data_IF_409274543288
#
_entry.id   IF_409274543288
#
_cell.length_a   1.000
_cell.length_b   1.000
_cell.length_c   1.000
_cell.angle_alpha   90.00
_cell.angle_beta   90.00
_cell.angle_gamma   90.00
#
_symmetry.space_group_name_H-M   'P 1'
#
loop_
_entity.id
_entity.type
_entity.pdbx_description
1 polymer ?
#
# COMPACT_ATOMS: atom_id res chain seq x y z
N UNK A 1 -7.59 -58.24 68.12
CA UNK A 1 -6.77 -58.97 66.91
C UNK A 1 -7.67 -58.87 65.37
N UNK A 2 -7.12 -58.76 64.22
CA UNK A 2 -7.85 -58.75 63.36
C UNK A 2 -8.74 -58.15 62.65
N UNK A 3 -9.02 -56.71 62.12
CA UNK A 3 -8.46 -56.68 60.41
C UNK A 3 -9.25 -56.24 60.11
N UNK A 4 -9.93 -54.86 58.81
CA UNK A 4 -10.63 -55.04 57.97
C UNK A 4 -10.25 -53.59 57.73
N UNK A 5 -9.11 -52.88 56.44
CA UNK A 5 -8.74 -52.46 55.71
C UNK A 5 -9.54 -52.18 54.45
N UNK A 6 -9.94 -51.19 53.61
CA UNK A 6 -10.95 -52.01 52.76
C UNK A 6 -11.17 -50.00 52.14
N UNK A 7 -10.22 -49.76 50.99
CA UNK A 7 -10.89 -49.24 49.70
C UNK A 7 -11.02 -47.28 50.06
N UNK A 8 -9.82 -46.41 50.26
CA UNK A 8 -9.59 -45.47 49.70
C UNK A 8 -8.75 -45.09 48.13
N UNK A 9 -9.21 -45.52 47.28
CA UNK A 9 -9.10 -45.53 45.87
C UNK A 9 -10.12 -45.53 44.66
N UNK A 10 -11.26 -45.21 44.64
CA UNK A 10 -12.27 -44.88 43.53
C UNK A 10 -12.53 -43.72 43.34
N UNK A 11 -12.06 -42.36 44.27
CA UNK A 11 -12.40 -41.13 44.19
C UNK A 11 -11.77 -40.19 42.96
N UNK A 12 -10.02 -40.60 43.23
CA UNK A 12 -9.38 -39.94 42.44
C UNK A 12 -9.55 -39.87 40.78
N UNK A 13 -9.55 -41.44 40.31
CA UNK A 13 -9.85 -41.99 38.97
C UNK A 13 -11.00 -41.23 38.42
N UNK A 14 -11.92 -41.03 39.24
CA UNK A 14 -13.30 -40.75 39.12
C UNK A 14 -13.21 -39.38 38.60
N UNK A 15 -12.24 -38.35 39.21
CA UNK A 15 -12.39 -37.12 38.36
C UNK A 15 -11.54 -36.61 37.72
N UNK A 16 -10.44 -37.86 37.73
CA UNK A 16 -9.11 -37.77 36.72
C UNK A 16 -10.31 -37.75 35.21
N UNK A 17 -11.26 -39.04 35.07
CA UNK A 17 -12.04 -39.37 34.14
C UNK A 17 -12.71 -38.56 33.62
N UNK A 18 -13.35 -37.89 34.62
CA UNK A 18 -14.60 -36.98 34.54
C UNK A 18 -14.10 -35.54 33.48
N UNK A 19 -13.25 -35.23 34.08
CA UNK A 19 -11.92 -34.07 33.44
C UNK A 19 -11.65 -34.57 32.48
N UNK A 20 -11.47 -35.80 31.90
CA UNK A 20 -10.46 -35.65 30.69
C UNK A 20 -11.89 -36.28 29.80
N UNK A 21 -13.22 -36.55 30.07
CA UNK A 21 -14.29 -36.38 29.44
C UNK A 21 -15.01 -35.01 29.03
N UNK A 22 -15.04 -33.88 29.66
CA UNK A 22 -14.92 -32.71 29.80
C UNK A 22 -14.20 -31.64 28.90
N UNK A 23 -12.62 -32.52 28.81
CA UNK A 23 -11.59 -31.66 27.30
C UNK A 23 -12.01 -32.16 26.43
N UNK A 24 -12.17 -33.73 26.33
CA UNK A 24 -12.50 -34.23 25.23
C UNK A 24 -14.02 -34.19 24.78
N UNK A 25 -15.04 -33.35 25.66
CA UNK A 25 -15.86 -33.16 24.73
C UNK A 25 -15.94 -31.87 24.47
N UNK A 26 -14.96 -30.49 24.83
CA UNK A 26 -14.65 -29.33 24.36
C UNK A 26 -13.74 -29.34 23.44
N UNK A 27 -12.82 -30.64 23.25
CA UNK A 27 -12.37 -30.60 21.94
C UNK A 27 -13.36 -31.05 20.93
N UNK A 28 -14.36 -32.08 21.08
CA UNK A 28 -14.87 -32.54 20.04
C UNK A 28 -16.16 -31.23 19.54
N UNK A 29 -16.48 -30.41 20.79
CA UNK A 29 -17.62 -29.47 20.24
C UNK A 29 -16.70 -28.12 19.03
N UNK A 30 -15.65 -28.47 19.54
CA UNK A 30 -14.33 -27.21 18.70
C UNK A 30 -14.42 -27.46 17.57
N UNK A 31 -14.51 -29.26 17.48
CA UNK A 31 -14.35 -29.53 16.33
C UNK A 31 -15.21 -29.39 14.81
N UNK A 32 -16.40 -29.98 15.60
CA UNK A 32 -17.53 -29.29 15.06
C UNK A 32 -17.97 -28.72 14.39
N UNK A 33 -17.92 -27.66 15.65
CA UNK A 33 -18.29 -26.35 15.06
C UNK A 33 -17.08 -25.59 13.96
N UNK A 34 -16.14 -25.95 13.73
CA UNK A 34 -14.66 -25.90 12.97
C UNK A 34 -15.32 -26.19 11.66
N UNK A 35 -15.89 -27.55 11.60
CA UNK A 35 -16.40 -28.47 10.32
C UNK A 35 -17.81 -27.78 9.74
N UNK A 36 -18.80 -27.38 10.72
CA UNK A 36 -20.02 -26.41 10.30
C UNK A 36 -19.68 -25.18 9.61
N UNK A 37 -18.53 -24.44 10.08
CA UNK A 37 -18.05 -23.18 9.96
C UNK A 37 -17.27 -23.19 8.47
N UNK A 38 -16.52 -24.62 8.31
CA UNK A 38 -15.92 -24.56 6.84
C UNK A 38 -17.59 -24.97 5.89
N UNK A 39 -18.29 -25.71 6.13
CA UNK A 39 -19.17 -26.14 5.31
C UNK A 39 -19.87 -24.69 4.86
N UNK A 40 -20.42 -24.16 5.89
CA UNK A 40 -21.13 -22.67 5.63
C UNK A 40 -20.02 -22.29 4.76
N UNK A 41 -19.24 -22.49 4.99
CA UNK A 41 -18.00 -21.18 4.42
C UNK A 41 -17.97 -21.22 2.89
N UNK A 42 -18.00 -23.22 2.30
CA UNK A 42 -17.88 -23.81 1.27
C UNK A 42 -19.38 -23.04 0.43
N UNK A 43 -20.11 -23.53 1.12
CA UNK A 43 -21.55 -23.62 0.75
C UNK A 43 -22.02 -21.84 0.02
N UNK A 44 -21.37 -21.65 0.82
CA UNK A 44 -21.51 -19.08 0.45
C UNK A 44 -20.81 -19.70 -0.53
N UNK A 45 -19.48 -20.15 -0.73
CA UNK A 45 -18.81 -19.67 -1.65
C UNK A 45 -19.22 -20.40 -3.48
N UNK A 46 -20.19 -21.78 -3.74
CA UNK A 46 -20.82 -22.27 -4.37
C UNK A 46 -22.27 -21.43 -4.38
N UNK A 47 -22.77 -20.93 -4.07
CA UNK A 47 -23.71 -20.07 -4.17
C UNK A 47 -23.44 -18.82 -4.47
N UNK A 48 -22.13 -17.85 -4.26
CA UNK A 48 -21.69 -17.10 -5.14
C UNK A 48 -21.39 -17.68 -6.51
N UNK A 49 -20.79 -18.62 -6.67
CA UNK A 49 -20.08 -19.28 -7.90
C UNK A 49 -21.59 -18.87 -8.90
N UNK A 50 -22.53 -19.49 -8.69
CA UNK A 50 -23.48 -20.14 -9.43
C UNK A 50 -24.14 -18.58 -9.86
N UNK A 51 -23.81 -17.39 -8.61
CA UNK A 51 -24.26 -16.30 -8.84
C UNK A 51 -23.82 -15.27 -10.16
N UNK A 52 -22.38 -15.50 -10.68
CA UNK A 52 -21.53 -15.51 -11.37
C UNK A 52 -22.48 -15.84 -12.73
N UNK A 53 -22.24 -14.85 -13.63
CA UNK A 53 -22.76 -15.21 -15.46
C UNK A 53 -21.71 -14.70 -16.13
N UNK A 54 -21.97 -14.14 -17.55
CA UNK A 54 -21.23 -14.50 -19.01
C UNK A 54 -20.20 -12.80 -18.84
N UNK A 55 -21.23 -11.98 -17.73
CA UNK A 55 -20.74 -10.54 -17.61
C UNK A 55 -19.31 -10.42 -16.78
N UNK A 56 -19.70 -11.29 -15.73
CA UNK A 56 -18.54 -11.48 -14.45
C UNK A 56 -17.28 -12.14 -15.44
N UNK A 57 -17.72 -13.15 -15.79
CA UNK A 57 -16.24 -14.11 -16.71
C UNK A 57 -15.60 -13.19 -18.07
N UNK A 58 -16.45 -12.19 -18.78
CA UNK A 58 -15.83 -10.95 -19.81
C UNK A 58 -14.91 -10.19 -19.22
N UNK A 59 -15.71 -10.00 -17.62
CA UNK A 59 -14.00 -8.69 -16.95
C UNK A 59 -13.24 -9.31 -16.27
N UNK A 60 -13.69 -10.84 -15.93
CA UNK A 60 -12.33 -11.14 -14.77
C UNK A 60 -11.32 -12.06 -15.93
N UNK A 61 -11.97 -12.54 -17.12
CA UNK A 61 -11.03 -13.34 -18.44
C UNK A 61 -9.82 -11.85 -19.09
N UNK A 62 -10.51 -10.40 -18.99
CA UNK A 62 -9.41 -9.83 -18.94
C UNK A 62 -8.56 -9.27 -17.98
N UNK A 63 -8.66 -9.53 -16.90
CA UNK A 63 -8.32 -9.06 -15.63
C UNK A 63 -7.15 -10.61 -15.59
N UNK A 64 -7.53 -11.66 -15.71
CA UNK A 64 -6.99 -12.99 -15.77
C UNK A 64 -5.60 -13.02 -16.79
N UNK A 65 -6.19 -12.79 -17.96
CA UNK A 65 -4.87 -12.59 -19.33
C UNK A 65 -4.08 -11.47 -18.75
N UNK A 66 -4.38 -10.26 -18.13
CA UNK A 66 -3.43 -9.33 -17.71
C UNK A 66 -2.32 -9.53 -16.48
N UNK A 67 -3.03 -10.30 -15.92
CA UNK A 67 -2.25 -10.63 -14.42
C UNK A 67 -1.53 -11.94 -15.03
N UNK A 68 -2.04 -12.55 -15.74
CA UNK A 68 -1.38 -14.28 -15.88
C UNK A 68 -1.59 -14.97 -14.91
N UNK A 69 -3.37 -14.88 -14.59
CA UNK A 69 -3.73 -15.75 -13.73
C UNK A 69 -4.84 -16.89 -14.33
N UNK A 70 -4.80 -17.50 -14.24
CA UNK A 70 -6.06 -18.51 -14.23
C UNK A 70 -7.27 -18.05 -14.22
N UNK A 71 -8.27 -18.37 -15.17
CA UNK A 71 -9.78 -18.19 -14.90
C UNK A 71 -10.35 -18.48 -13.21
N UNK A 72 -10.09 -19.63 -12.65
CA UNK A 72 -10.06 -20.22 -11.65
C UNK A 72 -9.73 -19.49 -10.65
N UNK A 73 -8.46 -19.14 -10.69
CA UNK A 73 -8.01 -18.28 -9.66
C UNK A 73 -8.51 -16.89 -9.42
N UNK A 74 -8.66 -16.33 -10.37
CA UNK A 74 -9.53 -15.09 -10.69
C UNK A 74 -10.62 -14.62 -10.10
N UNK A 75 -11.34 -15.68 -10.72
CA UNK A 75 -13.09 -16.20 -9.83
C UNK A 75 -12.72 -16.50 -8.19
N UNK A 76 -12.24 -17.20 -7.80
CA UNK A 76 -11.96 -17.66 -6.37
C UNK A 76 -11.75 -16.67 -5.25
N UNK A 77 -10.58 -15.04 -6.01
CA UNK A 77 -10.51 -14.06 -5.23
C UNK A 77 -11.90 -13.19 -5.19
N UNK A 78 -13.03 -13.31 -5.96
CA UNK A 78 -14.67 -12.74 -5.63
C UNK A 78 -15.25 -13.36 -5.16
N UNK A 79 -15.02 -14.42 -4.77
CA UNK A 79 -15.75 -15.19 -3.69
C UNK A 79 -15.79 -14.76 -1.96
N UNK A 80 -14.83 -14.29 -1.88
CA UNK A 80 -14.69 -13.71 -0.64
C UNK A 80 -15.28 -12.17 -0.37
N UNK A 81 -15.56 -12.67 0.71
CA UNK A 81 -16.40 -11.07 1.24
C UNK A 81 -17.51 -10.65 0.27
N UNK A 82 -17.99 -9.38 0.05
CA UNK A 82 -18.84 -8.59 -0.69
C UNK A 82 -18.49 -7.82 -2.12
N UNK A 83 -17.25 -8.91 -2.39
CA UNK A 83 -16.70 -8.16 -3.56
C UNK A 83 -17.54 -8.49 -4.97
N UNK A 84 -18.74 -8.79 -4.75
CA UNK A 84 -19.76 -9.71 -5.82
C UNK A 84 -20.88 -8.71 -5.92
N UNK A 85 -20.90 -7.29 -5.08
CA UNK A 85 -22.04 -6.90 -4.72
C UNK A 85 -21.33 -5.48 -5.88
N UNK A 86 -20.30 -5.41 -5.29
CA UNK A 86 -19.53 -4.16 -6.58
C UNK A 86 -19.81 -4.84 -7.99
N UNK A 87 -20.18 -5.90 -8.55
CA UNK A 87 -19.86 -6.25 -9.84
C UNK A 87 -21.36 -5.89 -9.93
N UNK A 88 -22.50 -6.09 -8.88
CA UNK A 88 -23.87 -5.76 -9.34
C UNK A 88 -24.46 -4.80 -9.58
N UNK A 89 -23.74 -3.66 -8.81
CA UNK A 89 -23.62 -2.68 -8.93
C UNK A 89 -23.58 -2.15 -9.90
N UNK A 90 -22.06 -2.30 -10.50
CA UNK A 90 -21.83 -1.82 -11.83
C UNK A 90 -22.47 -2.51 -13.28
N UNK A 91 -23.52 -3.43 -13.09
CA UNK A 91 -24.08 -3.95 -13.75
C UNK A 91 -25.46 -3.48 -13.74
N UNK A 92 -25.92 -2.85 -13.23
CA UNK A 92 -27.22 -2.09 -12.60
C UNK A 92 -27.60 -1.08 -13.44
N UNK A 93 -28.50 -0.74 -13.94
CA UNK A 93 -29.14 0.77 -14.41
C UNK A 93 -28.76 1.62 -13.30
N UNK A 94 -28.41 2.88 -13.19
CA UNK A 94 -28.01 4.55 -12.42
C UNK A 94 -26.96 3.70 -11.26
N UNK A 95 -26.31 2.14 -11.63
CA UNK A 95 -25.30 2.12 -10.81
C UNK A 95 -23.76 2.76 -11.01
N UNK A 96 -22.91 1.82 -10.61
CA UNK A 96 -21.58 2.48 -10.10
C UNK A 96 -20.89 2.49 -11.35
N UNK A 97 -20.04 3.66 -11.98
CA UNK A 97 -19.58 4.33 -12.77
C UNK A 97 -18.08 3.39 -12.80
N UNK A 98 -17.49 2.91 -12.10
CA UNK A 98 -16.17 2.30 -11.99
C UNK A 98 -16.64 1.19 -11.19
N UNK A 99 -15.30 -0.35 -11.72
CA UNK A 99 -15.42 -1.04 -10.91
C UNK A 99 -13.41 -0.98 -10.81
N UNK A 100 -12.90 -1.37 -9.50
CA UNK A 100 -11.65 -0.70 -9.53
C UNK A 100 -10.93 -2.36 -8.41
N UNK A 101 -10.15 -3.00 -9.40
CA UNK A 101 -9.43 -3.95 -8.58
C UNK A 101 -7.96 -3.28 -8.19
N UNK A 102 -7.51 -4.05 -6.99
CA UNK A 102 -6.25 -4.04 -6.84
C UNK A 102 -5.88 -5.04 -6.81
N UNK A 103 -4.45 -5.58 -7.21
CA UNK A 103 -3.58 -6.81 -6.97
C UNK A 103 -2.28 -6.39 -6.71
N UNK A 104 -1.71 -7.56 -6.21
CA UNK A 104 -0.66 -7.92 -4.97
C UNK A 104 0.32 -9.30 -5.08
N UNK A 105 1.57 -9.10 -5.44
CA UNK A 105 2.10 -10.61 -5.31
C UNK A 105 3.24 -10.27 -4.39
N UNK A 106 3.27 -11.25 -3.37
CA UNK A 106 3.78 -11.12 -2.12
C UNK A 106 5.53 -12.51 -2.56
N UNK A 107 6.24 -12.06 -2.76
CA UNK A 107 7.53 -12.76 -2.69
C UNK A 107 7.30 -14.14 -1.48
N UNK A 108 7.77 -15.06 -1.02
CA UNK A 108 7.72 -15.94 0.31
C UNK A 108 9.39 -15.07 0.42
N UNK A 109 8.97 -15.41 2.24
CA UNK A 109 10.13 -14.56 3.09
C UNK A 109 11.39 -15.32 2.54
N UNK A 110 12.81 -15.34 2.25
CA UNK A 110 13.82 -15.85 2.32
C UNK A 110 14.00 -16.96 3.03
N UNK A 111 14.18 -18.35 2.83
CA UNK A 111 13.84 -19.54 4.11
C UNK A 111 12.17 -20.18 4.52
N UNK A 112 11.08 -19.71 3.76
CA UNK A 112 10.11 -20.37 3.57
C UNK A 112 9.88 -20.84 2.57
N UNK A 113 9.93 -22.54 1.95
CA UNK A 113 9.51 -22.69 1.08
C UNK A 113 8.04 -22.60 0.65
N UNK A 114 7.45 -21.38 0.53
CA UNK A 114 6.05 -20.83 0.25
C UNK A 114 6.16 -20.87 -1.20
N UNK A 115 5.00 -20.63 -1.66
CA UNK A 115 4.27 -20.53 -2.65
C UNK A 115 4.33 -18.94 -2.58
N UNK A 116 4.40 -18.11 -3.72
CA UNK A 116 4.03 -16.69 -4.13
C UNK A 116 2.69 -16.51 -3.58
N UNK A 117 2.28 -15.23 -2.73
CA UNK A 117 0.86 -15.23 -1.86
C UNK A 117 0.49 -14.02 -3.24
N UNK A 118 -0.42 -14.38 -4.25
CA UNK A 118 -1.20 -13.52 -5.30
C UNK A 118 -2.71 -13.15 -4.53
N UNK A 119 -3.17 -11.88 -4.19
CA UNK A 119 -3.93 -11.66 -3.81
C UNK A 119 -4.94 -10.27 -4.63
N UNK A 120 -6.33 -10.83 -5.15
CA UNK A 120 -7.01 -9.81 -5.88
C UNK A 120 -8.25 -9.52 -5.44
N UNK A 121 -8.37 -8.11 -4.95
CA UNK A 121 -9.65 -7.73 -4.22
C UNK A 121 -10.36 -6.40 -5.31
N UNK A 122 -11.82 -6.27 -5.01
CA UNK A 122 -12.29 -5.26 -5.07
C UNK A 122 -12.10 -4.33 -4.66
N UNK A 123 -11.86 -2.76 -4.75
CA UNK A 123 -11.69 -1.46 -3.65
C UNK A 123 -12.48 -0.46 -4.29
N UNK A 124 -13.29 0.77 -3.31
CA UNK A 124 -13.69 1.88 -3.60
C UNK A 124 -12.24 3.31 -3.90
N UNK A 125 -11.27 2.39 -3.69
CA UNK A 125 -9.82 2.96 -4.07
C UNK A 125 -9.42 4.17 -2.63
N UNK A 126 -10.64 4.28 -1.34
CA UNK A 126 -10.43 5.20 -0.57
C UNK A 126 -10.14 4.39 0.73
N UNK A 127 -10.01 3.47 1.03
CA UNK A 127 -9.83 2.72 1.91
C UNK A 127 -8.55 2.00 2.32
N UNK A 128 -8.15 1.45 0.80
CA UNK A 128 -7.49 0.47 0.50
C UNK A 128 -6.35 1.27 0.33
N UNK A 129 -4.79 1.00 0.91
CA UNK A 129 -3.66 1.35 0.45
C UNK A 129 -3.09 0.44 -1.15
N UNK A 130 -2.97 1.53 -2.06
CA UNK A 130 -2.69 1.71 -3.12
C UNK A 130 -1.60 0.20 -3.36
N UNK A 131 -1.87 -1.33 -4.52
CA UNK A 131 -0.86 -2.03 -3.71
C UNK A 131 0.38 -2.44 -4.80
N UNK A 132 0.29 -1.32 -6.05
CA UNK A 132 1.47 -1.67 -7.17
C UNK A 132 1.20 -2.02 -8.20
N UNK A 133 -0.45 -2.34 -8.49
CA UNK A 133 -1.25 -2.65 -9.67
C UNK A 133 -2.86 -2.62 -9.72
N UNK A 134 -2.82 -1.42 -10.12
CA UNK A 134 -4.40 -1.15 -9.96
C UNK A 134 -5.40 -1.92 -11.57
N UNK A 135 -6.37 -2.29 -11.81
CA UNK A 135 -7.69 -2.54 -13.02
C UNK A 135 -8.17 -1.55 -12.53
N UNK A 136 -9.21 -1.41 -13.59
CA UNK A 136 -10.58 -0.98 -13.31
C UNK A 136 -11.48 -0.82 -14.92
N UNK A 137 -12.43 -1.18 -14.34
CA UNK A 137 -13.31 -1.26 -15.49
C UNK A 137 -14.26 -0.04 -15.45
N UNK A 138 -14.42 0.57 -16.43
CA UNK A 138 -15.19 2.46 -16.75
C UNK A 138 -16.58 1.98 -17.60
N UNK A 139 -17.60 2.12 -16.96
CA UNK A 139 -18.43 2.88 -18.03
C UNK A 139 -19.07 4.42 -17.63
N UNK A 140 -18.66 4.86 -18.93
CA UNK A 140 -19.23 6.20 -18.63
C UNK A 140 -20.45 6.75 -18.83
N UNK A 141 -21.32 6.16 -19.66
CA UNK A 141 -22.74 5.90 -19.30
C UNK A 141 -23.72 4.50 -18.02
N UNK A 142 -24.42 5.59 -17.27
CA UNK A 142 -25.03 4.81 -16.21
C UNK A 142 -26.52 4.39 -16.81
N UNK A 143 -26.82 5.17 -17.60
CA UNK A 143 -28.24 5.62 -17.96
C UNK A 143 -28.96 3.96 -18.46
N UNK A 144 -28.22 2.83 -18.79
CA UNK A 144 -28.93 1.50 -18.87
C UNK A 144 -28.12 0.47 -18.30
N UNK A 145 -28.75 -0.71 -18.11
CA UNK A 145 -27.98 -1.81 -17.48
C UNK A 145 -26.87 -2.28 -18.35
N UNK A 146 -25.27 -2.80 -18.00
CA UNK A 146 -24.50 -3.71 -18.60
C UNK A 146 -25.21 -4.99 -18.63
N UNK A 147 -24.94 -5.67 -19.72
CA UNK A 147 -25.67 -6.55 -20.30
C UNK A 147 -24.60 -7.74 -21.40
N UNK A 148 -24.61 -8.91 -21.84
CA UNK A 148 -23.94 -9.38 -22.32
C UNK A 148 -23.63 -8.81 -23.84
N UNK A 149 -24.28 -8.38 -24.29
CA UNK A 149 -24.95 -7.57 -25.64
C UNK A 149 -24.59 -6.27 -25.96
N UNK A 150 -24.14 -5.58 -24.73
CA UNK A 150 -23.24 -3.88 -24.69
C UNK A 150 -22.16 -4.09 -23.96
N UNK A 151 -21.75 -4.99 -23.31
CA UNK A 151 -20.72 -4.67 -22.30
C UNK A 151 -19.42 -4.33 -23.32
N UNK A 152 -19.38 -4.95 -24.32
CA UNK A 152 -18.14 -4.56 -25.23
C UNK A 152 -17.91 -3.23 -26.02
N UNK A 153 -18.97 -2.61 -25.76
CA UNK A 153 -19.04 -1.30 -26.24
C UNK A 153 -19.20 -0.08 -25.08
N UNK A 154 -20.07 -0.27 -23.98
CA UNK A 154 -20.07 0.31 -22.74
C UNK A 154 -19.04 0.43 -21.80
N UNK A 155 -18.74 -1.04 -22.27
CA UNK A 155 -17.61 -0.61 -20.63
C UNK A 155 -15.98 -0.98 -21.26
N UNK A 156 -15.04 -0.25 -20.76
CA UNK A 156 -13.67 0.12 -21.00
C UNK A 156 -12.97 -0.48 -20.45
N UNK A 157 -11.73 -0.95 -20.12
CA UNK A 157 -10.58 -1.54 -19.50
C UNK A 157 -9.46 -0.71 -19.11
N UNK A 158 -9.07 0.13 -18.02
CA UNK A 158 -8.07 0.24 -18.19
C UNK A 158 -6.80 -0.11 -16.92
N UNK A 159 -5.63 -0.14 -16.98
CA UNK A 159 -4.71 -0.40 -16.35
C UNK A 159 -3.34 -0.03 -15.91
N UNK A 160 -3.33 0.55 -14.39
CA UNK A 160 -2.72 0.97 -13.71
C UNK A 160 -0.83 0.25 -12.81
N UNK A 161 0.09 -0.13 -13.77
CA UNK A 161 0.89 -1.04 -13.07
C UNK A 161 2.10 0.26 -12.85
N UNK A 162 2.18 0.13 -11.93
CA UNK A 162 3.29 0.85 -10.84
C UNK A 162 4.55 0.28 -10.27
N UNK A 163 4.78 -0.74 -11.00
CA UNK A 163 5.78 -1.72 -10.33
C UNK A 163 7.21 -1.87 -11.05
N UNK A 164 7.78 -0.94 -10.31
CA UNK A 164 8.91 -0.15 -11.10
C UNK A 164 9.09 1.36 -10.58
N UNK A 165 8.22 2.43 -11.36
CA UNK A 165 8.64 4.13 -11.49
C UNK A 165 7.63 4.34 -10.47
N UNK A 166 6.66 3.86 -9.92
CA UNK A 166 6.02 4.03 -8.80
C UNK A 166 4.39 4.76 -9.32
N UNK A 167 3.13 5.42 -8.84
CA UNK A 167 2.32 5.90 -8.88
C UNK A 167 1.90 6.98 -10.14
N UNK A 168 2.78 7.87 -9.78
CA UNK A 168 2.81 9.44 -10.38
C UNK A 168 3.83 9.08 -11.98
N UNK A 169 5.03 7.75 -11.75
CA UNK A 169 5.41 7.63 -12.99
C UNK A 169 4.57 6.63 -13.81
N UNK A 170 3.67 5.82 -13.50
CA UNK A 170 2.58 5.21 -14.00
C UNK A 170 1.52 6.01 -14.88
N UNK A 171 1.06 6.78 -14.12
CA UNK A 171 0.10 7.76 -14.15
C UNK A 171 0.56 9.16 -15.74
N UNK A 172 1.74 9.06 -15.15
CA UNK A 172 2.64 10.48 -16.24
C UNK A 172 2.64 9.21 -17.06
N UNK A 173 2.83 8.25 -17.27
CA UNK A 173 3.31 7.08 -18.74
C UNK A 173 2.13 7.14 -19.37
N UNK A 174 1.00 6.96 -18.73
CA UNK A 174 -0.38 6.68 -19.13
C UNK A 174 -1.19 7.68 -19.98
N UNK A 175 -1.01 9.37 -19.24
CA UNK A 175 -1.02 10.95 -20.00
C UNK A 175 -0.04 11.03 -21.31
N UNK A 176 1.26 10.72 -21.07
CA UNK A 176 1.97 11.20 -22.24
C UNK A 176 2.62 10.01 -23.15
N UNK A 177 2.14 8.96 -22.95
CA UNK A 177 1.82 7.87 -24.18
C UNK A 177 0.86 7.71 -24.97
N UNK A 178 -0.04 7.67 -23.85
CA UNK A 178 -1.43 7.52 -24.85
C UNK A 178 -2.51 8.50 -24.54
N UNK A 179 -3.14 9.10 -23.86
CA UNK A 179 -3.79 10.17 -23.66
C UNK A 179 -3.81 11.83 -24.41
N UNK A 180 -2.38 11.91 -24.43
CA UNK A 180 -2.26 13.06 -25.18
C UNK A 180 -2.09 12.79 -26.00
N UNK A 181 -1.23 11.68 -26.97
CA UNK A 181 -0.92 11.55 -28.66
C UNK A 181 -2.59 11.25 -28.79
N UNK A 182 -3.71 10.52 -28.61
CA UNK A 182 -4.78 10.61 -28.62
C UNK A 182 -5.81 11.20 -29.17
N UNK A 183 -5.79 12.41 -27.94
CA UNK A 183 -6.44 13.61 -28.06
C UNK A 183 -5.87 14.91 -28.82
N UNK A 184 -4.19 14.72 -29.34
CA UNK A 184 -4.20 15.56 -30.54
C UNK A 184 -4.41 15.07 -31.64
N UNK A 185 -4.33 13.97 -32.02
CA UNK A 185 -5.12 12.95 -33.08
C UNK A 185 -6.39 13.37 -33.32
N UNK A 186 -6.97 13.29 -32.06
CA UNK A 186 -8.48 13.91 -32.33
C UNK A 186 -9.29 14.79 -33.24
N UNK A 187 -9.71 14.78 -34.15
CA UNK A 187 -10.20 15.99 -35.01
C UNK A 187 -11.46 16.53 -34.63
N UNK A 188 -12.74 15.90 -33.65
CA UNK A 188 -13.75 15.98 -33.16
C UNK A 188 -13.67 16.40 -31.99
N UNK A 189 -13.72 17.62 -31.62
CA UNK A 189 -14.04 17.91 -30.31
C UNK A 189 -15.80 18.21 -29.99
N UNK A 190 -16.26 17.77 -30.30
CA UNK A 190 -18.03 18.13 -30.17
C UNK A 190 -18.27 19.22 -30.95
N UNK A 191 -19.03 20.14 -30.16
CA UNK A 191 -19.29 21.13 -31.05
C UNK A 191 -18.48 22.61 -31.34
N UNK A 192 -17.56 22.39 -30.84
CA UNK A 192 -16.61 23.10 -30.90
C UNK A 192 -15.89 22.91 -32.71
N UNK A 193 -16.07 24.05 -33.60
CA UNK A 193 -15.77 24.18 -34.62
C UNK A 193 -14.99 25.56 -35.00
N UNK A 194 -14.02 25.48 -36.01
CA UNK A 194 -12.87 26.86 -36.43
C UNK A 194 -11.94 26.66 -35.83
N UNK A 195 -11.25 28.11 -35.70
CA UNK A 195 -10.21 28.16 -35.29
C UNK A 195 -9.90 28.45 -34.03
N UNK A 196 -11.37 29.12 -33.15
CA UNK A 196 -11.77 29.04 -31.62
C UNK A 196 -11.50 27.84 -30.97
N UNK A 197 -11.79 26.54 -32.30
CA UNK A 197 -11.93 25.29 -31.12
C UNK A 197 -10.31 24.76 -31.42
N UNK A 198 -9.25 25.21 -32.33
CA UNK A 198 -8.47 25.17 -32.59
C UNK A 198 -7.31 25.70 -30.97
N UNK A 199 -7.78 26.43 -30.76
CA UNK A 199 -7.24 26.99 -29.91
C UNK A 199 -7.19 26.77 -28.42
N UNK A 200 -8.61 26.55 -28.65
CA UNK A 200 -9.37 25.79 -26.95
C UNK A 200 -8.95 24.39 -26.63
N UNK A 201 -8.49 23.84 -27.96
CA UNK A 201 -7.84 22.04 -28.15
C UNK A 201 -6.18 22.56 -27.59
N UNK A 202 -5.75 23.48 -28.17
CA UNK A 202 -4.29 23.67 -28.08
C UNK A 202 -3.87 23.96 -26.34
N UNK A 203 -4.75 25.20 -25.95
CA UNK A 203 -4.55 25.47 -24.81
C UNK A 203 -5.24 24.47 -23.63
N UNK A 204 -6.25 23.29 -23.73
CA UNK A 204 -6.31 22.26 -23.24
C UNK A 204 -5.11 21.16 -22.88
N UNK A 205 -4.23 21.00 -24.21
CA UNK A 205 -3.21 20.13 -24.51
C UNK A 205 -2.15 20.56 -23.95
N UNK A 206 -1.89 22.02 -23.96
CA UNK A 206 -0.85 22.57 -22.92
C UNK A 206 -1.03 22.60 -21.43
N UNK A 207 -2.43 22.52 -20.87
CA UNK A 207 -2.07 22.11 -19.88
C UNK A 207 -2.04 20.85 -19.26
N UNK A 208 -2.66 19.76 -20.30
CA UNK A 208 -2.22 18.51 -19.64
C UNK A 208 -0.88 18.02 -19.82
N UNK A 209 -0.14 18.92 -20.84
CA UNK A 209 1.33 18.70 -21.14
C UNK A 209 2.27 19.26 -19.78
N UNK A 210 1.72 20.24 -19.49
CA UNK A 210 2.08 20.84 -18.07
C UNK A 210 1.87 20.01 -17.03
N UNK A 211 0.74 19.70 -17.00
CA UNK A 211 0.17 18.50 -15.88
C UNK A 211 1.53 17.50 -15.42
N UNK A 212 1.76 16.79 -16.62
CA UNK A 212 2.60 15.72 -16.98
C UNK A 212 3.74 16.17 -16.30
N UNK A 213 4.52 17.72 -16.82
CA UNK A 213 5.83 18.00 -17.02
C UNK A 213 5.78 17.93 -14.71
N UNK A 214 4.41 18.33 -13.94
CA UNK A 214 4.40 18.14 -12.18
C UNK A 214 4.45 17.13 -12.19
N UNK A 215 3.82 16.12 -12.51
CA UNK A 215 3.80 14.82 -12.31
C UNK A 215 5.34 14.14 -12.23
N UNK A 216 5.78 14.44 -13.42
CA UNK A 216 7.52 14.31 -13.61
C UNK A 216 8.66 15.22 -12.50
N UNK A 217 7.70 16.23 -12.23
CA UNK A 217 8.95 17.05 -10.77
C UNK A 217 8.56 16.37 -9.40
N UNK A 218 7.85 15.88 -9.33
CA UNK A 218 6.75 15.45 -8.11
C UNK A 218 7.49 13.83 -7.73
N UNK A 219 7.60 13.00 -8.93
CA UNK A 219 7.98 12.05 -8.79
C UNK A 219 9.58 12.20 -8.79
N UNK A 220 10.54 12.99 -9.41
CA UNK A 220 12.01 12.94 -9.09
C UNK A 220 11.90 13.51 -7.68
N UNK A 221 11.23 14.70 -7.04
CA UNK A 221 11.27 15.16 -5.58
C UNK A 221 10.87 14.10 -4.51
N UNK A 222 10.11 13.25 -4.88
CA UNK A 222 10.16 12.15 -4.15
C UNK A 222 11.32 11.25 -4.07
N UNK A 223 12.26 10.67 -5.16
CA UNK A 223 12.95 10.13 -5.35
C UNK A 223 14.47 10.82 -4.22
N UNK A 224 14.51 11.50 -4.80
CA UNK A 224 15.39 12.59 -3.93
C UNK A 224 14.84 12.75 -2.41
N UNK A 225 13.69 12.81 -1.85
CA UNK A 225 13.33 12.79 -0.45
C UNK A 225 14.53 12.33 0.42
N UNK A 226 14.94 13.06 1.22
CA UNK A 226 16.17 12.69 2.17
C UNK A 226 15.67 11.80 3.32
N UNK A 227 16.59 10.59 3.16
CA UNK A 227 15.95 9.64 4.27
C UNK A 227 17.09 9.29 5.12
N UNK A 228 17.01 9.71 6.15
CA UNK A 228 18.36 9.41 7.25
C UNK A 228 18.41 7.77 7.34
N UNK A 229 19.48 7.15 7.76
CA UNK A 229 20.14 5.75 7.75
C UNK A 229 18.96 4.77 8.75
N UNK A 230 18.78 3.75 8.30
CA UNK A 230 17.59 3.42 9.18
C UNK A 230 18.18 2.70 10.54
N UNK A 231 17.06 2.19 11.34
CA UNK A 231 18.03 1.98 12.92
C UNK A 231 18.16 0.07 12.39
N UNK A 232 19.06 -0.11 12.49
CA UNK A 232 19.69 -1.78 12.06
C UNK A 232 19.74 -2.97 13.61
N UNK A 233 19.75 -1.64 14.72
CA UNK A 233 19.58 -2.71 16.06
C UNK A 233 18.18 -2.87 16.17
N UNK A 234 18.00 -4.40 16.41
CA UNK A 234 16.42 -4.72 17.21
C UNK A 234 16.24 -4.52 17.90
N UNK A 235 16.88 -4.26 19.26
CA UNK A 235 16.96 -3.56 20.34
C UNK A 235 16.56 -2.49 20.57
N UNK A 236 16.75 -1.50 19.76
CA UNK A 236 16.17 -0.01 19.69
C UNK A 236 15.47 0.03 18.72
N UNK A 237 14.95 -0.74 17.52
CA UNK A 237 14.14 -0.93 17.26
C UNK A 237 12.67 -1.21 17.34
N UNK A 238 12.50 -2.04 18.43
CA UNK A 238 12.01 -2.40 19.67
C UNK A 238 10.93 -1.54 20.07
N UNK A 239 12.10 -0.39 20.79
CA UNK A 239 12.09 0.46 21.83
C UNK A 239 11.11 1.46 20.97
N UNK A 240 10.81 1.59 19.61
CA UNK A 240 9.76 2.84 18.64
C UNK A 240 8.55 2.70 19.19
N UNK A 241 8.03 1.12 19.02
CA UNK A 241 6.78 0.82 19.20
C UNK A 241 6.32 0.71 20.92
N UNK A 242 7.45 0.59 21.49
CA UNK A 242 7.08 0.70 23.47
C UNK A 242 6.44 1.72 24.06
N UNK A 243 6.12 1.92 25.06
CA UNK A 243 5.67 2.66 25.85
C UNK A 243 6.88 3.59 26.64
N UNK A 244 6.66 4.78 27.50
CA UNK A 244 7.07 5.70 28.00
C UNK A 244 8.05 4.96 29.03
N UNK A 245 7.59 3.95 29.79
CA UNK A 245 8.06 3.63 31.06
C UNK A 245 9.37 2.76 30.41
N UNK A 246 9.31 2.13 29.79
CA UNK A 246 10.39 1.01 28.59
C UNK A 246 11.45 2.02 27.95
N UNK A 247 10.83 3.24 27.49
CA UNK A 247 11.83 4.43 27.06
C UNK A 247 13.11 4.68 28.31
N UNK A 248 12.35 5.42 29.32
CA UNK A 248 13.36 5.79 30.31
C UNK A 248 14.38 4.39 31.18
N UNK A 249 13.68 3.24 31.14
CA UNK A 249 14.22 2.33 31.58
C UNK A 249 16.15 1.78 30.70
N UNK A 250 15.82 2.28 29.62
CA UNK A 250 16.92 1.85 28.27
C UNK A 250 17.95 2.74 28.24
N UNK A 251 17.65 4.38 29.25
CA UNK A 251 18.37 5.08 29.04
C UNK A 251 19.65 4.68 30.19
N UNK A 252 19.17 3.77 31.05
CA UNK A 252 21.05 3.26 31.81
C UNK A 252 21.18 2.13 31.21
N UNK A 253 20.79 1.64 30.07
CA UNK A 253 21.42 0.24 28.91
C UNK A 253 22.11 0.74 28.36
N UNK A 254 23.70 0.45 28.82
CA UNK A 254 24.72 0.83 27.53
C UNK A 254 24.69 0.73 26.43
N UNK A 255 24.54 -0.65 26.28
CA UNK A 255 24.52 -1.31 25.04
C UNK A 255 23.46 -0.56 23.78
N UNK A 256 22.03 0.24 24.51
CA UNK A 256 21.32 0.87 23.41
C UNK A 256 21.62 2.26 23.68
N UNK A 257 22.30 2.78 24.70
CA UNK A 257 22.65 4.26 24.21
C UNK A 257 24.04 4.08 23.07
N UNK A 258 24.67 3.27 23.42
CA UNK A 258 25.74 3.18 22.65
C UNK A 258 25.29 2.75 20.91
N UNK A 259 24.55 1.95 20.73
CA UNK A 259 23.42 1.73 19.59
C UNK A 259 22.97 3.39 19.37
N UNK A 260 22.24 3.80 20.27
CA UNK A 260 21.33 5.34 20.01
C UNK A 260 22.25 6.08 19.52
N UNK A 261 23.93 6.53 20.10
CA UNK A 261 25.07 7.69 19.59
C UNK A 261 25.39 7.17 18.62
N UNK A 262 25.83 5.99 18.11
CA UNK A 262 25.90 5.71 17.02
C UNK A 262 25.22 6.06 15.17
N UNK A 263 23.80 5.75 15.89
CA UNK A 263 23.08 5.92 14.91
C UNK A 263 23.11 7.59 14.95
N UNK A 264 22.36 8.24 15.73
CA UNK A 264 22.71 9.76 15.87
C UNK A 264 23.74 10.53 15.41
N UNK A 265 24.76 9.76 15.85
CA UNK A 265 26.03 10.24 14.59
C UNK A 265 25.99 10.79 13.19
N UNK A 266 25.85 9.39 12.88
CA UNK A 266 25.59 8.70 11.54
C UNK A 266 24.83 9.96 10.57
N UNK A 267 23.27 9.98 11.44
CA UNK A 267 22.26 10.81 11.13
C UNK A 267 23.15 12.46 10.84
N UNK A 268 23.62 12.76 11.88
CA UNK A 268 24.03 14.14 11.88
C UNK A 268 25.09 14.29 10.50
N UNK A 269 26.06 13.27 10.51
CA UNK A 269 27.31 13.57 9.27
C UNK A 269 25.96 13.58 7.78
N UNK A 270 24.56 12.99 7.53
CA UNK A 270 24.12 12.61 6.49
C UNK A 270 23.60 14.43 6.49
N UNK A 271 23.08 15.20 7.98
CA UNK A 271 22.55 15.83 7.60
C UNK A 271 23.17 17.24 7.24
N UNK A 272 24.39 17.20 7.86
CA UNK A 272 25.69 18.05 7.62
C UNK A 272 26.16 18.08 5.85
N UNK A 273 25.90 16.69 5.45
CA UNK A 273 26.38 16.46 3.99
C UNK A 273 25.30 17.12 3.02
N UNK A 274 24.36 16.98 3.52
CA UNK A 274 22.99 17.32 2.91
C UNK A 274 23.03 19.27 2.72
N UNK A 275 23.01 19.83 4.17
CA UNK A 275 23.59 21.05 4.07
C UNK A 275 24.48 21.49 3.24
N UNK A 276 25.74 21.26 3.50
CA UNK A 276 26.89 21.40 2.56
C UNK A 276 26.61 21.08 0.70
N UNK A 277 26.28 20.11 0.28
CA UNK A 277 25.73 20.08 -0.69
C UNK A 277 24.37 21.06 -1.14
N UNK A 278 24.21 21.50 -0.43
CA UNK A 278 22.53 22.46 -0.56
C UNK A 278 23.50 23.79 -0.96
N UNK A 279 24.25 24.38 -0.05
CA UNK A 279 24.81 26.16 0.55
C UNK A 279 25.94 25.71 -1.00
N UNK A 280 26.34 24.48 -1.42
CA UNK A 280 27.40 24.86 -2.54
C UNK A 280 26.86 25.61 -3.88
N UNK A 281 27.47 26.85 -3.88
CA UNK A 281 27.17 27.63 -5.16
C UNK A 281 27.15 27.44 -6.65
N UNK A 282 26.34 26.95 -6.96
CA UNK A 282 26.23 26.65 -8.65
C UNK A 282 27.02 27.74 -9.51
N UNK A 283 27.55 27.33 -10.54
CA UNK A 283 27.76 28.08 -11.51
C UNK A 283 26.62 27.82 -12.70
N UNK A 284 25.60 28.41 -12.97
CA UNK A 284 24.93 28.11 -13.52
C UNK A 284 25.13 28.52 -15.28
N UNK A 285 24.79 28.19 -16.27
CA UNK A 285 25.48 28.56 -17.69
C UNK A 285 24.09 29.64 -18.05
N UNK A 286 24.51 30.65 -19.29
CA UNK A 286 24.08 31.75 -18.98
C UNK A 286 22.48 31.74 -20.05
N UNK A 287 22.09 30.51 -20.37
CA UNK A 287 21.15 29.64 -20.41
C UNK A 287 20.30 29.50 -19.97
N UNK A 288 20.06 29.59 -18.15
CA UNK A 288 19.07 28.82 -17.78
C UNK A 288 17.79 29.84 -17.66
N UNK A 289 16.84 28.96 -18.64
CA UNK A 289 15.34 29.88 -18.23
C UNK A 289 14.64 29.60 -16.60
N UNK A 290 13.53 30.95 -16.39
CA UNK A 290 13.21 31.03 -15.65
C UNK A 290 12.08 29.72 -15.19
N UNK A 291 11.84 29.10 -15.76
CA UNK A 291 11.14 27.94 -15.40
C UNK A 291 11.89 26.95 -14.98
N UNK A 292 13.73 27.11 -15.63
CA UNK A 292 14.18 25.74 -14.85
C UNK A 292 14.65 26.27 -13.49
N UNK A 293 15.08 27.77 -13.05
CA UNK A 293 15.25 28.11 -11.72
C UNK A 293 14.31 27.77 -10.73
N UNK A 294 12.83 27.97 -11.12
CA UNK A 294 11.54 27.69 -10.22
C UNK A 294 11.71 26.33 -9.84
N UNK A 295 11.76 25.19 -10.71
CA UNK A 295 11.60 23.81 -10.44
C UNK A 295 12.94 23.42 -9.77
N UNK A 296 14.00 23.82 -9.96
CA UNK A 296 15.27 24.15 -9.26
C UNK A 296 15.10 24.56 -7.60
N UNK A 297 14.21 25.58 -6.99
CA UNK A 297 14.16 26.08 -6.27
C UNK A 297 12.61 24.83 -5.45
N UNK A 298 11.68 24.37 -6.40
CA UNK A 298 10.52 23.80 -5.69
C UNK A 298 11.55 22.25 -5.41
N UNK A 299 12.42 22.03 -6.14
CA UNK A 299 13.12 20.43 -5.87
C UNK A 299 13.87 20.81 -4.63
N UNK A 300 14.40 21.70 -4.05
CA UNK A 300 14.84 22.14 -2.75
C UNK A 300 14.38 22.27 -1.64
N UNK A 301 13.43 22.99 -2.14
CA UNK A 301 12.15 23.07 -0.75
C UNK A 301 11.43 21.78 -0.62
N UNK A 302 11.44 20.69 -1.66
CA UNK A 302 11.07 19.27 -0.93
C UNK A 302 11.93 18.22 -0.11
N UNK A 303 13.00 18.83 -0.66
CA UNK A 303 14.24 18.33 0.04
C UNK A 303 14.94 18.79 1.68
N UNK A 304 14.61 20.25 2.06
CA UNK A 304 14.29 20.50 2.74
C UNK A 304 12.83 20.24 4.20
N UNK A 305 11.56 19.78 3.03
CA UNK A 305 10.65 19.27 4.01
C UNK A 305 10.64 17.85 4.39
N UNK A 306 11.15 17.15 3.32
CA UNK A 306 11.45 15.55 3.75
C UNK A 306 12.56 15.66 4.88
N UNK A 307 13.78 16.33 4.78
CA UNK A 307 14.56 16.84 6.20
C UNK A 307 14.08 17.30 7.42
N UNK A 308 13.19 18.09 7.34
CA UNK A 308 12.45 18.45 8.33
C UNK A 308 11.69 17.17 9.04
N UNK A 309 10.85 16.50 8.20
CA UNK A 309 10.12 15.44 8.51
C UNK A 309 10.70 14.47 9.34
N UNK A 310 11.72 14.12 8.61
CA UNK A 310 12.60 12.76 9.31
C UNK A 310 13.23 13.24 10.82
N UNK A 311 13.50 15.01 10.99
CA UNK A 311 13.89 15.32 12.21
C UNK A 311 12.67 15.31 13.32
N UNK A 312 11.17 15.41 12.82
CA UNK A 312 10.39 15.62 13.54
C UNK A 312 9.31 14.27 13.86
N UNK A 313 10.10 13.41 13.19
CA UNK A 313 9.28 11.56 12.84
C UNK A 313 9.73 11.69 14.64
N UNK A 314 8.84 10.35 14.85
CA UNK A 314 8.89 9.91 16.49
C UNK A 314 10.15 8.67 16.59
N UNK A 315 10.99 7.97 15.44
CA UNK A 315 12.02 7.64 15.70
C UNK A 315 13.27 8.43 15.73
N UNK A 316 12.86 9.61 15.51
CA UNK A 316 14.37 10.65 15.71
C UNK A 316 14.40 11.22 17.44
N UNK A 317 13.07 11.37 17.40
CA UNK A 317 12.65 11.86 18.99
C UNK A 317 12.52 10.83 19.67
N UNK A 318 12.36 10.00 19.76
CA UNK A 318 12.67 8.90 20.57
C UNK A 318 14.23 8.34 20.37
N UNK A 319 15.12 8.33 19.66
CA UNK A 319 16.94 8.42 19.95
C UNK A 319 17.30 9.69 20.91
N UNK A 320 16.61 11.04 20.55
CA UNK A 320 17.00 12.15 21.43
C UNK A 320 16.46 11.97 22.78
N UNK A 321 15.84 11.73 22.95
CA UNK A 321 15.02 11.87 24.74
C UNK A 321 16.23 10.55 25.03
N UNK A 322 16.37 9.25 24.26
CA UNK A 322 17.22 8.40 25.11
C UNK A 322 18.63 8.82 25.53
N UNK A 323 19.50 9.39 24.09
CA UNK A 323 20.71 10.34 24.68
C UNK A 323 20.73 11.02 25.55
N UNK A 324 19.17 12.09 25.71
CA UNK A 324 19.54 13.12 26.89
C UNK A 324 19.00 12.88 28.14
N UNK A 325 17.98 11.46 28.60
CA UNK A 325 18.45 11.30 29.46
C UNK A 325 19.23 10.31 29.90
N UNK A 326 20.51 9.63 28.84
CA UNK A 326 21.82 9.39 29.43
C UNK A 326 22.69 10.14 29.72
N UNK A 327 22.51 11.41 29.69
CA UNK A 327 23.94 12.88 29.46
C UNK A 327 24.58 12.74 28.24
N UNK A 328 24.28 11.76 26.93
CA UNK A 328 25.39 11.57 26.24
C UNK A 328 26.12 12.81 25.81
N UNK A 329 27.25 13.05 25.47
CA UNK A 329 27.74 13.90 24.90
C UNK A 329 27.89 14.57 23.38
N UNK A 330 27.01 13.15 22.95
CA UNK A 330 26.70 13.28 21.34
C UNK A 330 26.36 14.73 20.56
N UNK A 331 24.45 15.09 21.68
CA UNK A 331 24.13 15.68 21.04
C UNK A 331 24.68 17.14 21.36
N UNK A 332 25.72 17.33 21.94
CA UNK A 332 26.83 18.59 22.40
C UNK A 332 27.19 18.79 21.34
N UNK A 333 27.65 17.83 20.49
CA UNK A 333 28.81 18.71 19.54
C UNK A 333 28.32 19.26 18.53
N UNK A 334 26.83 19.30 17.93
CA UNK A 334 26.51 19.48 17.13
C UNK A 334 25.67 21.05 17.38
N UNK A 335 25.56 21.17 18.28
CA UNK A 335 25.00 23.13 18.57
C UNK A 335 25.76 23.69 18.86
N UNK A 336 27.11 23.69 18.39
CA UNK A 336 27.96 24.57 18.55
C UNK A 336 28.75 25.52 17.26
N UNK A 337 28.19 24.57 16.08
CA UNK A 337 28.54 25.21 14.74
C UNK A 337 27.47 25.61 14.03
N UNK A 338 26.31 26.15 14.39
CA UNK A 338 25.22 26.62 13.69
C UNK A 338 24.55 27.98 14.50
#
# INVERSE_FOLDING_TARGET
MSTGAGGKEPSIRRHARRENRQRGRLQTVNTEAIKEQQIRSREEREQKRARMDGRHEFLLSTIAERLGLTMDEAEDFMLDGDQLNAFDSFFAQGGRSALIFFYKETKPEEGTGGTKEKCLWVTDGTKDPYSGCCMFFVRPNSSKPITMLNIHQEVYFGMLDSNGEGLLGAIKGLLDLVFIPALERNEKWGDLSGIEAQQVKQQFLGKLSSFVGVLANAQASVADAVKLSRIENEKLLKLMTLSSSEILSSMNNQDIVVAAENIAMKWCHEIEQILTESEQMRKEADDVGPKAELDHWKKRLARFDSLTACVKSSECKTIVNILIGAKSKVLKCDSKNA
#
